data_IF_383656034506
#
_entry.id   IF_383656034506
#
_cell.length_a   1.000
_cell.length_b   1.000
_cell.length_c   1.000
_cell.angle_alpha   90.00
_cell.angle_beta   90.00
_cell.angle_gamma   90.00
#
_symmetry.space_group_name_H-M   'P 1'
#
loop_
_entity.id
_entity.type
_entity.pdbx_description
1 polymer ?
#
# COMPACT_ATOMS: atom_id res chain seq x y z
N UNK A 1 -2.29 32.09 -26.26
CA UNK A 1 -1.30 31.94 -25.86
C UNK A 1 -1.40 31.32 -24.53
N UNK A 2 -2.35 30.82 -24.11
CA UNK A 2 -2.75 29.79 -22.74
C UNK A 2 -2.31 28.77 -22.53
N UNK A 3 -2.78 27.79 -23.37
CA UNK A 3 -2.47 26.39 -23.58
C UNK A 3 -1.38 25.58 -22.76
N UNK A 4 0.02 26.02 -23.58
CA UNK A 4 1.46 25.64 -23.35
C UNK A 4 1.82 25.90 -22.36
N UNK A 5 1.19 27.12 -20.99
CA UNK A 5 1.46 26.62 -19.57
C UNK A 5 0.78 25.72 -18.80
N UNK A 6 -0.73 25.08 -19.68
CA UNK A 6 -1.22 24.41 -18.49
C UNK A 6 -0.69 22.84 -19.08
N UNK A 7 -0.09 22.53 -20.01
CA UNK A 7 0.84 21.48 -20.50
C UNK A 7 1.72 21.33 -19.44
N UNK A 8 2.55 22.40 -19.47
CA UNK A 8 3.70 22.90 -18.96
C UNK A 8 3.75 21.97 -17.29
N UNK A 9 2.32 22.77 -17.04
CA UNK A 9 2.34 22.58 -15.30
C UNK A 9 1.33 20.91 -14.97
N UNK A 10 0.68 20.47 -16.02
CA UNK A 10 0.12 19.37 -15.77
C UNK A 10 1.43 18.29 -16.46
N UNK A 11 2.13 18.26 -17.12
CA UNK A 11 3.21 17.67 -16.88
C UNK A 11 4.64 17.77 -15.28
N UNK A 12 4.87 18.70 -15.10
CA UNK A 12 5.54 19.06 -14.16
C UNK A 12 5.20 17.94 -12.72
N UNK A 13 3.25 18.23 -12.62
CA UNK A 13 2.35 17.54 -11.60
C UNK A 13 2.62 15.88 -11.91
N UNK A 14 2.62 15.28 -13.43
CA UNK A 14 2.60 14.12 -13.53
C UNK A 14 4.18 13.51 -13.75
N UNK A 15 4.99 14.16 -13.46
CA UNK A 15 6.47 14.25 -13.35
C UNK A 15 6.49 13.36 -11.78
N UNK A 16 6.12 14.85 -11.05
CA UNK A 16 6.01 14.57 -9.04
C UNK A 16 5.41 13.37 -8.68
N UNK A 17 4.18 12.90 -9.92
CA UNK A 17 3.20 12.09 -9.09
C UNK A 17 4.35 10.62 -9.47
N UNK A 18 4.59 10.10 -10.70
CA UNK A 18 5.53 9.39 -11.14
C UNK A 18 7.19 9.05 -10.30
N UNK A 19 7.33 10.51 -9.89
CA UNK A 19 8.76 10.25 -8.77
C UNK A 19 7.81 9.73 -7.47
N UNK A 20 7.34 10.26 -6.94
CA UNK A 20 6.94 10.14 -5.74
C UNK A 20 6.51 8.45 -5.18
N UNK A 21 6.06 7.85 -6.44
CA UNK A 21 5.44 6.38 -6.71
C UNK A 21 6.97 5.63 -7.06
N UNK A 22 7.83 5.68 -7.71
CA UNK A 22 9.13 5.47 -7.48
C UNK A 22 9.91 5.73 -6.76
N UNK A 23 10.06 6.43 -5.80
CA UNK A 23 10.22 7.01 -4.45
C UNK A 23 9.75 5.97 -3.10
N UNK A 24 8.71 6.23 -3.19
CA UNK A 24 7.92 4.67 -2.58
C UNK A 24 8.78 3.35 -2.83
N UNK A 25 8.69 3.19 -4.25
CA UNK A 25 8.67 1.95 -4.50
C UNK A 25 10.27 1.74 -4.25
N UNK A 26 11.34 2.44 -4.25
CA UNK A 26 13.00 2.52 -4.10
C UNK A 26 12.96 2.74 -2.14
N UNK A 27 12.12 3.04 -1.61
CA UNK A 27 12.20 3.57 -0.44
C UNK A 27 11.74 1.53 0.25
N UNK A 28 10.97 1.61 -0.59
CA UNK A 28 10.03 -0.02 -0.42
C UNK A 28 11.28 -1.10 -0.02
N UNK A 29 12.26 -0.92 -1.52
CA UNK A 29 13.29 -1.98 -1.96
C UNK A 29 14.08 -1.96 -1.10
N UNK A 30 14.79 -0.67 -0.51
CA UNK A 30 15.55 -0.24 -0.16
C UNK A 30 15.32 -0.73 1.41
N UNK A 31 14.52 -0.59 1.89
CA UNK A 31 13.70 -1.43 3.22
C UNK A 31 12.39 -1.90 2.87
N UNK A 32 12.83 -3.45 2.76
CA UNK A 32 12.15 -4.52 2.39
C UNK A 32 11.01 -4.85 3.68
N UNK A 33 11.62 -4.61 5.01
CA UNK A 33 10.94 -4.71 5.53
C UNK A 33 9.98 -3.93 5.90
N UNK A 34 10.04 -2.86 5.70
CA UNK A 34 8.82 -1.70 6.14
C UNK A 34 7.55 -1.85 5.48
N UNK A 35 7.73 -3.28 3.83
CA UNK A 35 6.77 -3.03 2.69
C UNK A 35 6.23 -4.46 2.99
N UNK A 36 7.33 -5.49 3.81
CA UNK A 36 6.53 -7.15 4.12
C UNK A 36 5.55 -6.80 5.35
N UNK A 37 5.91 -5.77 6.11
CA UNK A 37 4.54 -5.85 7.18
C UNK A 37 3.78 -4.75 6.74
N UNK A 38 3.87 -3.84 6.01
CA UNK A 38 2.70 -2.80 5.34
C UNK A 38 1.53 -3.07 5.57
N UNK A 39 0.82 -4.93 5.29
CA UNK A 39 -0.88 -4.46 5.02
C UNK A 39 -0.78 -5.56 6.40
N UNK A 40 0.25 -5.87 7.09
CA UNK A 40 0.14 -6.52 8.26
C UNK A 40 -0.38 -5.25 9.65
N UNK A 41 0.66 -4.12 9.19
CA UNK A 41 0.41 -2.94 10.48
C UNK A 41 -0.19 -2.27 10.11
N UNK A 42 -1.34 -2.25 8.80
CA UNK A 42 -2.17 -1.67 8.24
C UNK A 42 -3.24 -2.25 8.67
N UNK A 43 -3.52 -3.99 8.53
CA UNK A 43 -4.69 -4.62 9.33
C UNK A 43 -4.63 -4.25 10.93
N UNK A 44 -3.10 -4.12 11.37
CA UNK A 44 -3.17 -3.81 12.99
C UNK A 44 -3.95 -2.49 13.39
N UNK A 45 -3.19 -1.59 12.58
CA UNK A 45 -3.97 -0.44 12.74
C UNK A 45 -5.33 -0.33 12.62
N UNK A 46 -5.81 -0.95 11.08
CA UNK A 46 -7.85 -0.40 11.65
C UNK A 46 -8.12 -1.48 12.99
N UNK A 47 -7.35 -2.73 13.22
CA UNK A 47 -8.22 -3.05 14.33
C UNK A 47 -7.97 -2.06 15.61
N UNK A 48 -6.64 -1.71 16.17
CA UNK A 48 -6.72 -0.76 16.81
C UNK A 48 -7.79 0.45 16.79
N UNK A 49 -8.28 1.41 15.72
CA UNK A 49 -9.04 2.26 15.76
C UNK A 49 -10.52 1.84 15.92
N UNK A 50 -10.82 0.82 16.01
CA UNK A 50 -12.27 0.22 16.47
C UNK A 50 -12.27 0.71 17.62
N UNK A 51 -11.49 1.05 18.57
CA UNK A 51 -11.19 0.76 20.31
C UNK A 51 -11.21 2.01 20.83
N UNK A 52 -10.87 3.16 19.17
CA UNK A 52 -10.31 4.74 19.60
C UNK A 52 -11.59 5.37 20.15
N UNK A 53 -11.72 6.31 20.74
CA UNK A 53 -12.36 7.52 21.27
C UNK A 53 -12.96 7.98 19.51
N UNK A 54 -14.11 8.49 19.86
CA UNK A 54 -14.84 8.77 18.66
C UNK A 54 -14.26 9.99 18.00
N UNK A 55 -13.40 10.74 18.45
CA UNK A 55 -12.84 12.36 17.74
C UNK A 55 -11.97 11.99 17.43
N UNK A 56 -11.15 11.20 18.11
CA UNK A 56 -9.90 10.71 17.60
C UNK A 56 -9.79 9.66 16.24
N UNK A 57 -10.90 9.18 16.13
CA UNK A 57 -11.36 8.05 15.32
C UNK A 57 -12.25 8.82 13.44
N UNK A 58 -12.58 9.87 14.32
CA UNK A 58 -12.84 11.02 13.01
C UNK A 58 -12.15 11.67 12.23
N UNK A 59 -10.44 11.50 12.95
CA UNK A 59 -9.39 11.80 12.26
C UNK A 59 -8.53 11.38 11.87
N UNK A 60 -8.55 9.89 12.15
CA UNK A 60 -7.56 9.06 11.80
C UNK A 60 -8.35 7.91 10.76
N UNK A 61 -9.46 7.06 10.95
CA UNK A 61 -10.56 6.79 9.51
C UNK A 61 -10.01 7.90 8.03
N UNK A 62 -9.65 9.36 7.89
CA UNK A 62 -9.47 9.31 6.70
C UNK A 62 -8.52 9.45 6.34
N UNK A 63 -7.99 9.69 7.45
CA UNK A 63 -5.71 8.94 7.02
C UNK A 63 -5.82 7.93 6.37
N UNK A 64 -6.50 6.97 7.10
CA UNK A 64 -6.66 5.24 6.63
C UNK A 64 -7.01 5.27 5.47
N UNK A 65 -8.09 5.33 4.92
CA UNK A 65 -8.56 5.75 3.67
C UNK A 65 -8.07 6.37 2.40
N UNK A 66 -7.41 7.37 2.55
CA UNK A 66 -6.23 7.89 1.65
C UNK A 66 -5.09 7.37 1.25
N UNK A 67 -4.90 6.40 2.40
CA UNK A 67 -3.63 5.78 2.63
C UNK A 67 -3.53 4.04 1.69
N UNK A 68 -4.10 4.28 0.34
CA UNK A 68 -4.33 2.94 -0.59
C UNK A 68 -2.87 2.38 -0.41
N UNK A 69 -1.99 2.49 -0.23
CA UNK A 69 -0.61 2.16 -0.63
C UNK A 69 -0.31 0.74 0.13
N UNK A 70 -0.81 0.73 0.92
CA UNK A 70 -0.76 -0.60 1.66
C UNK A 70 -1.87 -1.64 2.03
N UNK A 71 -3.09 -1.28 1.08
CA UNK A 71 -4.12 -1.96 0.51
C UNK A 71 -3.82 -2.56 -0.97
N UNK A 72 -2.75 -2.20 -1.61
CA UNK A 72 -3.07 -2.96 -2.90
C UNK A 72 -2.79 -4.57 -2.52
N UNK A 73 -3.73 -5.37 -3.66
CA UNK A 73 -3.49 -6.59 -3.79
C UNK A 73 -2.11 -7.36 -3.61
N UNK A 74 -0.33 -6.46 -4.44
CA UNK A 74 0.02 -7.27 -4.22
C UNK A 74 0.49 -7.46 -2.69
N UNK A 75 0.50 -6.36 -1.87
CA UNK A 75 0.75 -5.73 -0.64
C UNK A 75 0.50 -7.24 0.37
N UNK A 76 -0.89 -7.20 0.06
CA UNK A 76 -1.63 -8.25 0.92
C UNK A 76 -1.10 -9.64 0.59
N UNK A 77 -0.70 -10.25 -0.31
CA UNK A 77 -0.42 -11.03 -1.36
C UNK A 77 1.34 -11.61 -1.12
N UNK A 78 2.03 -10.43 -0.99
CA UNK A 78 3.28 -10.05 -0.06
C UNK A 78 3.33 -10.63 1.06
N UNK A 79 2.72 -9.92 1.83
CA UNK A 79 2.06 -10.32 3.88
C UNK A 79 1.44 -12.00 3.69
N UNK A 80 1.14 -12.47 3.06
CA UNK A 80 0.36 -13.85 2.86
C UNK A 80 2.02 -14.84 2.56
N UNK A 81 2.91 -14.17 1.78
CA UNK A 81 4.14 -15.09 1.35
C UNK A 81 4.96 -15.47 2.73
N UNK A 82 4.96 -13.81 3.23
CA UNK A 82 5.85 -13.97 4.19
C UNK A 82 5.49 -13.61 5.99
N UNK A 83 3.92 -14.68 5.87
CA UNK A 83 3.53 -15.12 7.12
C UNK A 83 4.09 -16.19 8.27
N UNK A 84 4.21 -15.88 9.42
CA UNK A 84 4.44 -16.95 10.06
C UNK A 84 4.13 -18.06 10.04
N UNK A 85 2.97 -18.23 9.62
CA UNK A 85 2.08 -19.11 9.63
C UNK A 85 2.28 -19.88 8.65
N UNK A 86 2.59 -21.22 8.26
CA UNK A 86 2.76 -21.90 7.10
C UNK A 86 1.89 -22.63 6.73
N UNK A 87 0.75 -22.72 7.45
CA UNK A 87 -0.41 -22.92 6.27
C UNK A 87 -1.13 -21.45 5.32
N UNK A 88 -1.05 -20.52 5.84
CA UNK A 88 -1.45 -18.96 5.11
C UNK A 88 -0.48 -19.26 3.70
N UNK A 89 1.37 -19.26 4.02
CA UNK A 89 2.13 -18.80 2.75
C UNK A 89 1.85 -20.36 1.66
N UNK A 90 1.32 -21.14 2.33
CA UNK A 90 1.11 -22.78 1.31
C UNK A 90 -0.24 -22.50 0.64
N UNK A 91 -1.18 -21.60 1.53
CA UNK A 91 -2.35 -21.37 0.45
C UNK A 91 -2.11 -20.46 -0.65
N UNK A 92 -0.97 -19.66 -1.32
CA UNK A 92 -1.36 -18.86 -1.42
C UNK A 92 -0.05 -19.11 -2.84
N UNK A 93 0.63 -20.30 -2.05
CA UNK A 93 1.79 -20.76 -3.20
C UNK A 93 0.78 -21.90 -3.61
N UNK A 94 -0.17 -22.54 -3.64
CA UNK A 94 -1.49 -23.48 -4.12
C UNK A 94 -1.92 -22.86 -5.16
N UNK A 95 -2.83 -21.34 -4.68
CA UNK A 95 -3.12 -19.94 -5.61
C UNK A 95 -2.50 -19.84 -6.97
N UNK A 96 -1.36 -19.41 -7.02
CA UNK A 96 -0.46 -19.55 -7.99
C UNK A 96 0.24 -20.89 -9.10
N UNK A 97 -0.12 -21.57 -8.43
CA UNK A 97 -0.09 -22.94 -9.75
C UNK A 97 -1.17 -23.36 -9.78
N UNK A 98 -2.38 -22.80 -9.71
CA UNK A 98 -3.84 -23.11 -10.09
C UNK A 98 -3.97 -22.25 -11.22
N UNK A 99 -3.70 -20.75 -11.46
CA UNK A 99 -3.62 -20.32 -12.25
C UNK A 99 -2.82 -19.76 -13.14
N UNK A 100 -1.62 -20.85 -13.71
CA UNK A 100 -0.84 -21.15 -14.22
C UNK A 100 -1.15 -21.72 -15.23
N UNK A 101 -2.08 -21.96 -15.25
CA UNK A 101 -3.11 -23.53 -16.82
C UNK A 101 -4.14 -23.03 -17.61
#
# INVERSE_FOLDING_TARGET
>A
MCHDRWLTRANRILRLYVLMEFLKILVCYQNWLYCKDGARQLFKLIATTRYLHTELKVQVDPVIQKNSYFDHPENLLFAMVTDSEPHIAILKARGIRENEF
#
